data_IF_349340898167
#
_entry.id   IF_349340898167
#
_cell.length_a   1.000
_cell.length_b   1.000
_cell.length_c   1.000
_cell.angle_alpha   90.00
_cell.angle_beta   90.00
_cell.angle_gamma   90.00
#
_symmetry.space_group_name_H-M   'P 1'
#
loop_
_entity.id
_entity.type
_entity.pdbx_description
1 polymer ?
#
# COMPACT_ATOMS: atom_id res chain seq x y z
N UNK A 1 1.42 14.40 -21.08
CA UNK A 1 -0.39 13.69 -21.27
C UNK A 1 -0.84 14.07 -20.24
N UNK A 2 -2.50 15.06 -20.32
CA UNK A 2 -3.02 15.69 -18.97
C UNK A 2 -3.72 14.33 -18.63
N UNK A 3 -3.56 13.82 -17.64
CA UNK A 3 -4.33 12.48 -16.81
C UNK A 3 -5.90 13.16 -17.41
N UNK A 4 -6.80 11.93 -17.87
CA UNK A 4 -8.29 12.31 -17.74
C UNK A 4 -8.93 11.97 -16.49
N UNK A 5 -7.86 11.75 -15.60
CA UNK A 5 -8.96 10.95 -14.66
C UNK A 5 -9.01 12.66 -13.71
N UNK A 6 -9.73 12.48 -12.48
CA UNK A 6 -10.67 13.52 -11.69
C UNK A 6 -10.06 13.23 -10.79
N UNK A 7 -10.08 13.71 -9.86
CA UNK A 7 -9.76 13.13 -7.60
C UNK A 7 -11.11 12.46 -7.53
N UNK A 8 -12.63 12.68 -8.12
CA UNK A 8 -13.51 11.53 -7.84
C UNK A 8 -13.06 10.43 -8.55
N UNK A 9 -12.18 10.42 -9.78
CA UNK A 9 -11.88 8.92 -10.27
C UNK A 9 -10.88 7.88 -8.88
N UNK A 10 -10.08 8.93 -8.16
CA UNK A 10 -9.23 8.46 -7.75
C UNK A 10 -9.24 8.19 -5.98
N UNK A 11 -10.52 8.74 -5.84
CA UNK A 11 -11.49 8.32 -4.85
C UNK A 11 -12.01 7.15 -4.83
N UNK A 12 -12.70 7.17 -6.30
CA UNK A 12 -13.30 5.61 -6.44
C UNK A 12 -11.98 4.19 -6.56
N UNK A 13 -10.94 4.46 -7.40
CA UNK A 13 -10.18 3.42 -6.92
C UNK A 13 -9.31 3.50 -5.48
N UNK A 14 -9.20 3.96 -4.76
CA UNK A 14 -9.35 3.98 -3.35
C UNK A 14 -10.29 2.67 -2.88
N UNK A 15 -11.63 3.87 -2.74
CA UNK A 15 -12.27 2.82 -1.70
C UNK A 15 -12.88 1.38 -2.26
N UNK A 16 -12.68 1.32 -3.95
CA UNK A 16 -13.21 0.16 -4.46
C UNK A 16 -11.65 -0.89 -4.40
N UNK A 17 -10.32 -0.50 -3.53
CA UNK A 17 -9.18 -1.21 -4.26
C UNK A 17 -9.62 -2.21 -3.74
N UNK A 18 -8.95 -3.36 -4.28
CA UNK A 18 -9.22 -5.10 -3.32
C UNK A 18 -7.59 -5.54 -4.07
N UNK A 19 -6.56 -6.23 -2.85
CA UNK A 19 -5.51 -6.22 -4.02
C UNK A 19 -5.14 -8.28 -4.35
N UNK A 20 -5.46 -8.47 -6.09
CA UNK A 20 -5.02 -9.70 -5.89
C UNK A 20 -4.05 -10.28 -4.99
N UNK A 21 -3.24 -9.71 -4.74
CA UNK A 21 -1.85 -10.67 -4.26
C UNK A 21 -1.46 -10.68 -2.98
N UNK A 22 -3.25 -10.64 -2.38
CA UNK A 22 -2.89 -10.53 -0.69
C UNK A 22 -4.56 -11.23 -0.58
N UNK A 23 -4.06 -12.66 0.68
CA UNK A 23 -5.68 -13.04 0.74
C UNK A 23 -6.30 -12.74 1.08
N UNK A 24 -7.73 -12.86 0.70
CA UNK A 24 -8.86 -12.33 1.41
C UNK A 24 -9.06 -12.59 3.17
N UNK A 25 -8.95 -13.30 3.47
CA UNK A 25 -8.77 -13.13 5.12
C UNK A 25 -8.35 -12.52 5.64
N UNK A 26 -6.19 -12.16 5.52
CA UNK A 26 -5.53 -10.82 6.02
C UNK A 26 -6.17 -9.48 5.27
N UNK A 27 -6.94 -9.39 4.16
CA UNK A 27 -6.94 -7.82 3.35
C UNK A 27 -8.08 -7.47 4.31
N UNK A 28 -9.44 -8.63 4.72
CA UNK A 28 -10.44 -7.81 5.30
C UNK A 28 -10.27 -7.60 6.70
N UNK A 29 -8.83 -7.49 7.27
CA UNK A 29 -8.33 -6.70 8.60
C UNK A 29 -7.69 -5.57 7.88
N UNK A 30 -6.74 -5.34 7.18
CA UNK A 30 -6.08 -4.13 6.74
C UNK A 30 -6.66 -3.71 5.85
N UNK A 31 -7.98 -3.41 4.79
CA UNK A 31 -8.68 -3.14 3.81
C UNK A 31 -8.86 -1.18 4.50
N UNK A 32 -9.30 -1.33 5.74
CA UNK A 32 -9.61 0.28 6.00
C UNK A 32 -8.23 1.07 6.12
N UNK A 33 -7.20 0.20 6.81
CA UNK A 33 -6.13 0.96 7.03
C UNK A 33 -5.24 1.07 5.96
N UNK A 34 -5.42 0.63 5.21
CA UNK A 34 -4.46 0.83 4.01
C UNK A 34 -5.36 1.59 3.17
N UNK A 35 -6.91 1.77 2.71
CA UNK A 35 -7.48 3.16 2.11
C UNK A 35 -6.99 4.33 2.61
N UNK A 36 -7.16 4.61 3.90
CA UNK A 36 -6.67 5.51 5.59
C UNK A 36 -5.50 5.97 4.83
N UNK A 37 -4.28 5.05 4.78
CA UNK A 37 -3.17 5.48 4.52
C UNK A 37 -2.77 6.11 3.29
N UNK A 38 -3.47 5.21 2.18
CA UNK A 38 -3.44 6.05 0.74
C UNK A 38 -4.16 7.83 0.39
N UNK A 39 -5.40 7.69 1.44
CA UNK A 39 -5.95 8.92 1.20
C UNK A 39 -5.29 10.16 2.10
N UNK A 40 -4.32 9.76 2.99
CA UNK A 40 -3.42 10.48 4.32
C UNK A 40 -2.34 11.42 3.33
N UNK A 41 -2.23 10.89 1.86
CA UNK A 41 -0.92 10.49 1.24
C UNK A 41 -2.02 12.37 0.28
N UNK A 42 -1.04 12.87 -0.10
CA UNK A 42 -1.29 14.01 -0.73
C UNK A 42 -1.35 13.53 -2.95
N UNK A 43 -2.28 12.72 -2.95
CA UNK A 43 -1.94 11.91 -4.22
C UNK A 43 -3.44 12.35 -4.92
N UNK A 44 -3.20 13.04 -5.93
CA UNK A 44 -4.02 14.02 -6.40
C UNK A 44 -3.72 13.30 -8.51
N UNK A 45 -4.63 13.22 -9.56
CA UNK A 45 -4.73 13.27 -10.74
C UNK A 45 -3.17 14.08 -11.63
N UNK A 46 -2.68 15.91 -10.84
CA UNK A 46 -2.41 16.97 -10.83
C UNK A 46 -0.57 15.97 -10.72
N UNK A 47 -0.29 15.32 -9.55
CA UNK A 47 0.90 14.98 -8.93
C UNK A 47 1.40 13.59 -9.50
N UNK A 48 0.41 12.68 -9.41
CA UNK A 48 0.64 11.23 -9.66
C UNK A 48 -0.51 10.46 -10.70
N UNK A 49 0.46 9.31 -11.30
CA UNK A 49 -0.21 8.81 -12.00
C UNK A 49 -0.93 7.87 -11.65
N UNK A 50 -2.19 7.09 -12.04
CA UNK A 50 -3.05 6.69 -12.04
C UNK A 50 -2.35 4.50 -11.35
N UNK A 51 -1.39 4.67 -12.30
CA UNK A 51 -0.41 3.63 -12.03
C UNK A 51 0.35 3.41 -10.59
N UNK A 52 0.94 4.69 -10.51
CA UNK A 52 1.51 5.03 -9.58
C UNK A 52 0.53 4.80 -8.10
N UNK A 53 -0.58 5.42 -8.22
CA UNK A 53 -1.65 5.24 -7.11
C UNK A 53 -1.79 3.62 -6.69
N UNK A 54 -2.00 3.16 -7.66
CA UNK A 54 -2.21 1.42 -7.71
C UNK A 54 -1.22 0.70 -7.47
N UNK A 55 0.19 1.19 -7.57
CA UNK A 55 1.36 0.79 -7.12
C UNK A 55 1.57 1.36 -5.42
N UNK A 56 1.12 2.10 -4.74
CA UNK A 56 1.21 2.63 -3.80
C UNK A 56 -0.40 1.96 -2.99
N UNK A 57 -1.21 1.70 -3.40
CA UNK A 57 -1.92 0.85 -2.72
C UNK A 57 -1.49 -0.82 -2.48
N UNK A 58 -0.72 -1.27 -3.55
CA UNK A 58 -0.70 -2.59 -3.75
C UNK A 58 0.65 -2.82 -2.63
N UNK A 59 1.44 -1.60 -2.77
CA UNK A 59 2.55 -1.49 -1.54
C UNK A 59 2.27 -1.89 0.32
N UNK A 60 1.64 -0.57 0.35
CA UNK A 60 0.09 -0.64 1.46
C UNK A 60 0.17 -1.79 1.88
N UNK A 61 -0.56 -2.24 1.16
CA UNK A 61 -1.36 -3.46 1.23
C UNK A 61 -0.57 -4.51 1.47
N UNK A 62 0.51 -4.71 1.02
CA UNK A 62 0.84 -6.17 1.20
C UNK A 62 2.05 -5.93 2.53
N UNK A 63 2.50 -4.58 2.87
CA UNK A 63 3.30 -4.42 3.80
C UNK A 63 2.53 -4.68 5.31
N UNK A 64 1.02 -4.06 5.03
CA UNK A 64 0.16 -3.62 6.07
C UNK A 64 -0.53 -5.72 6.37
N UNK A 65 -0.82 -6.42 5.40
CA UNK A 65 -1.13 -7.87 5.78
C UNK A 65 0.09 -8.58 6.24
N UNK A 66 1.21 -7.79 5.96
CA UNK A 66 2.23 -9.01 6.61
C UNK A 66 2.88 -8.61 7.93
N UNK A 67 2.48 -7.36 8.45
CA UNK A 67 2.41 -7.15 9.21
C UNK A 67 1.29 -7.51 10.40
N UNK A 68 0.07 -7.81 9.72
CA UNK A 68 -0.99 -8.18 10.57
C UNK A 68 -0.66 -9.69 10.88
N UNK A 69 -0.23 -10.46 9.55
CA UNK A 69 -0.14 -11.81 10.16
C UNK A 69 0.73 -12.35 10.97
N UNK A 70 1.96 -11.32 10.85
CA UNK A 70 3.28 -11.20 12.04
C UNK A 70 2.93 -10.88 13.18
N UNK A 71 2.34 -10.07 13.53
CA UNK A 71 2.05 -9.34 14.86
C UNK A 71 1.11 -9.00 15.37
N UNK A 72 -0.36 -9.62 14.36
CA UNK A 72 -1.66 -9.59 15.09
C UNK A 72 -2.07 -7.91 15.42
N UNK A 73 -1.64 -7.33 14.67
CA UNK A 73 -1.69 -5.65 15.26
C UNK A 73 -1.61 -4.75 13.79
N UNK A 74 -1.84 -4.03 13.20
CA UNK A 74 -2.14 -2.61 12.22
C UNK A 74 -2.57 -1.13 12.55
N UNK A 75 -1.51 -0.54 12.97
CA UNK A 75 -0.98 0.70 12.90
C UNK A 75 -0.40 1.51 12.29
N UNK A 76 -0.64 2.68 11.95
CA UNK A 76 0.48 4.04 11.43
C UNK A 76 1.93 3.62 11.80
N UNK A 77 2.06 3.30 13.17
CA UNK A 77 3.46 3.40 13.74
C UNK A 77 4.30 1.83 14.06
N UNK A 78 2.98 1.03 13.71
CA UNK A 78 3.71 0.01 13.67
C UNK A 78 4.19 -0.26 12.41
N UNK A 79 3.18 -0.59 10.80
CA UNK A 79 3.67 -0.49 9.79
C UNK A 79 4.88 0.22 9.52
N UNK A 80 4.87 1.59 9.85
CA UNK A 80 5.84 2.53 9.23
C UNK A 80 6.85 2.43 10.48
N UNK A 81 7.24 1.21 11.06
CA UNK A 81 8.63 1.68 11.88
C UNK A 81 9.36 1.20 10.71
N UNK A 82 10.43 2.31 11.03
CA UNK A 82 11.78 1.36 10.73
C UNK A 82 12.33 -0.16 11.05
N UNK A 83 12.50 -0.12 11.54
CA UNK A 83 12.40 -2.38 11.69
C UNK A 83 11.69 -3.13 11.03
N UNK A 84 9.92 -2.63 11.33
CA UNK A 84 9.30 -3.46 10.77
C UNK A 84 9.25 -3.57 9.11
N UNK A 85 9.61 -2.59 8.36
CA UNK A 85 10.05 -2.01 7.20
C UNK A 85 10.90 -2.90 6.87
N UNK A 86 12.42 -2.70 7.67
CA UNK A 86 13.56 -3.60 7.24
C UNK A 86 13.24 -5.43 7.76
N UNK A 87 12.68 -5.64 8.68
CA UNK A 87 12.24 -6.85 8.57
C UNK A 87 10.84 -7.50 7.55
N UNK A 88 9.90 -6.35 6.90
CA UNK A 88 9.02 -6.92 5.53
C UNK A 88 10.34 -7.37 4.53
N UNK A 89 11.04 -6.30 4.14
CA UNK A 89 12.40 -6.75 3.12
C UNK A 89 13.35 -7.77 3.18
N UNK A 90 13.42 -8.24 4.63
CA UNK A 90 14.39 -9.56 4.88
C UNK A 90 13.53 -10.52 4.76
N UNK A 91 12.33 -10.75 5.01
CA UNK A 91 11.46 -11.50 5.44
C UNK A 91 10.12 -11.85 4.56
N UNK A 92 9.14 -10.65 4.64
CA UNK A 92 8.21 -10.51 3.72
C UNK A 92 8.16 -10.82 2.38
N UNK A 93 7.10 -10.40 1.29
CA UNK A 93 6.98 -10.34 0.00
C UNK A 93 8.15 -8.85 -0.12
N UNK A 94 8.77 -8.18 0.59
CA UNK A 94 9.81 -7.37 0.20
C UNK A 94 11.03 -7.82 -0.25
N UNK A 95 11.04 -9.17 0.47
CA UNK A 95 12.51 -9.94 0.11
C UNK A 95 12.29 -10.47 -1.51
N UNK A 96 11.33 -10.31 -2.41
CA UNK A 96 11.27 -10.77 -3.81
C UNK A 96 11.09 -9.45 -4.36
N UNK A 97 11.31 -8.56 -3.83
CA UNK A 97 11.24 -7.43 -4.52
C UNK A 97 13.36 -6.68 -4.83
N UNK A 98 13.38 -6.75 -6.39
CA UNK A 98 14.68 -6.71 -6.74
C UNK A 98 15.33 -5.57 -5.96
N UNK A 99 16.67 -5.53 -5.84
CA UNK A 99 17.17 -4.03 -4.99
C UNK A 99 17.26 -2.88 -5.62
N UNK A 100 17.22 -3.05 -7.02
CA UNK A 100 16.81 -1.42 -7.83
C UNK A 100 15.68 -1.18 -7.64
N UNK A 101 14.92 -1.60 -7.18
CA UNK A 101 13.79 -0.82 -6.41
C UNK A 101 13.73 -0.36 -5.17
N UNK A 102 14.35 -0.34 -4.31
CA UNK A 102 14.52 0.14 -3.16
C UNK A 102 15.30 1.23 -2.94
N UNK A 103 15.54 2.09 -4.01
CA UNK A 103 16.08 3.19 -3.84
C UNK A 103 17.77 3.14 -4.07
N UNK A 104 18.41 4.26 -5.03
CA UNK A 104 19.73 4.81 -5.11
C UNK A 104 19.11 5.84 -4.56
#
# INVERSE_FOLDING_TARGET
MSSNYTTADYEAIIANYTPHAVRSEPWSHVADFTRECVRALNITPDNTSRDALRNTLNCVSKLAAWVWVSYGVVTVETVFHPDIIGNYFLAGDGAKLSPSTAGT
#
